data_IF_017198013391
#
_entry.id   IF_017198013391
#
_cell.length_a   1.000
_cell.length_b   1.000
_cell.length_c   1.000
_cell.angle_alpha   90.00
_cell.angle_beta   90.00
_cell.angle_gamma   90.00
#
_symmetry.space_group_name_H-M   'P 1'
#
loop_
_entity.id
_entity.type
_entity.pdbx_description
1 polymer ?
#
# COMPACT_ATOMS: atom_id res chain seq x y z
N UNK A 1 -3.09 1.42 -2.11
CA UNK A 1 -3.27 2.15 -3.33
C UNK A 1 -1.93 2.17 -4.03
N UNK A 2 -0.15 1.91 -3.23
CA UNK A 2 0.58 1.53 -4.48
C UNK A 2 0.44 0.20 -5.05
N UNK A 3 0.28 -0.55 -4.52
CA UNK A 3 -0.58 -2.14 -4.94
C UNK A 3 -1.65 -2.01 -6.62
N UNK A 4 -2.05 -1.12 -6.44
CA UNK A 4 -3.13 -1.10 -7.04
C UNK A 4 -2.67 -0.28 -8.61
N UNK A 5 -1.79 0.50 -8.44
CA UNK A 5 -0.65 1.08 -9.50
C UNK A 5 0.70 0.07 -10.24
N UNK A 6 0.70 -0.65 -9.02
CA UNK A 6 1.79 -2.03 -9.76
C UNK A 6 0.41 -3.08 -10.52
N UNK A 7 -0.38 -3.30 -10.36
CA UNK A 7 -1.34 -3.58 -11.12
C UNK A 7 -1.66 -2.83 -12.31
N UNK A 8 -1.44 -1.70 -12.22
CA UNK A 8 -1.78 -0.70 -13.53
C UNK A 8 -0.76 -0.90 -14.66
N UNK A 9 0.29 -0.84 -13.75
CA UNK A 9 2.06 -0.81 -14.67
C UNK A 9 1.64 -1.99 -15.68
N UNK A 10 1.73 -3.53 -14.24
CA UNK A 10 1.83 -4.93 -15.01
C UNK A 10 0.75 -4.63 -16.22
N UNK A 11 -0.59 -3.77 -16.43
CA UNK A 11 -1.66 -4.18 -17.48
C UNK A 11 -0.97 -2.90 -18.68
N UNK A 12 -1.07 -1.88 -18.46
CA UNK A 12 -0.68 -0.85 -19.30
C UNK A 12 0.88 -1.05 -19.67
N UNK A 13 1.83 -1.30 -19.29
CA UNK A 13 3.24 -1.31 -19.28
C UNK A 13 4.00 -2.00 -19.64
N UNK A 14 3.58 -3.53 -19.32
CA UNK A 14 4.15 -4.98 -19.39
C UNK A 14 2.92 -5.45 -20.47
N UNK A 15 2.10 -5.11 -20.58
CA UNK A 15 0.97 -5.73 -21.57
C UNK A 15 0.22 -6.96 -21.48
N UNK A 16 -0.26 -7.13 -19.93
CA UNK A 16 -0.65 -8.28 -19.43
C UNK A 16 -1.97 -7.98 -19.71
N UNK A 17 -2.46 -8.84 -20.79
CA UNK A 17 -4.02 -8.29 -21.03
C UNK A 17 -4.82 -9.16 -20.07
N UNK A 18 -4.94 -10.25 -19.76
CA UNK A 18 -5.18 -10.85 -18.84
C UNK A 18 -6.18 -10.18 -17.48
N UNK A 19 -4.80 -9.02 -16.92
CA UNK A 19 -5.35 -7.99 -15.94
C UNK A 19 -6.40 -7.24 -16.15
N UNK A 20 -6.81 -6.92 -17.52
CA UNK A 20 -8.16 -6.03 -17.84
C UNK A 20 -9.57 -6.35 -17.01
N UNK A 21 -9.71 -7.67 -16.53
CA UNK A 21 -10.63 -7.86 -16.15
C UNK A 21 -10.76 -7.44 -14.46
N UNK A 22 -9.29 -6.88 -13.71
CA UNK A 22 -9.26 -6.86 -12.59
C UNK A 22 -8.59 -4.95 -12.53
N UNK A 23 -8.52 -4.44 -13.28
CA UNK A 23 -8.12 -3.29 -13.26
C UNK A 23 -8.89 -1.56 -12.55
N UNK A 24 -10.32 -2.20 -13.36
CA UNK A 24 -11.21 -0.82 -12.71
C UNK A 24 -11.85 -1.61 -11.42
N UNK A 25 -11.46 -2.50 -10.62
CA UNK A 25 -10.88 -2.80 -8.99
C UNK A 25 -9.82 -2.15 -8.89
N UNK A 26 -8.52 -2.50 -9.09
CA UNK A 26 -7.85 -2.04 -8.95
C UNK A 26 -7.84 -0.37 -9.08
N UNK A 27 -8.04 -0.06 -9.74
CA UNK A 27 -8.47 1.65 -9.44
C UNK A 27 -9.31 2.35 -8.84
N UNK A 28 -10.28 1.82 -8.66
CA UNK A 28 -11.28 2.19 -7.34
C UNK A 28 -10.68 1.85 -6.23
N UNK A 29 -9.73 0.74 -5.92
CA UNK A 29 -8.79 0.73 -4.46
C UNK A 29 -8.39 1.56 -4.25
N UNK A 30 -7.27 2.05 -5.54
CA UNK A 30 -6.81 2.92 -5.69
C UNK A 30 -7.52 4.14 -4.87
N UNK A 31 -8.32 4.56 -5.67
CA UNK A 31 -8.57 6.36 -5.33
C UNK A 31 -9.44 5.88 -3.94
N UNK A 32 -9.86 5.10 -3.60
CA UNK A 32 -10.62 4.74 -1.90
C UNK A 32 -9.00 4.82 -0.78
N UNK A 33 -8.38 4.11 -0.99
CA UNK A 33 -6.84 4.32 -0.49
C UNK A 33 -6.27 6.29 -0.56
N UNK A 34 -6.27 6.31 -1.32
CA UNK A 34 -5.82 7.70 -1.45
C UNK A 34 -6.50 9.01 -0.94
N UNK A 35 -7.78 8.69 -1.62
CA UNK A 35 -8.51 9.88 -0.90
C UNK A 35 -8.48 9.55 0.91
N UNK A 36 -8.98 8.58 1.48
CA UNK A 36 -8.92 7.99 2.71
C UNK A 36 -7.71 8.68 3.34
N UNK A 37 -6.00 8.29 2.68
CA UNK A 37 -5.29 8.70 3.10
C UNK A 37 -5.13 10.54 2.91
N UNK A 38 -5.65 10.95 2.38
CA UNK A 38 -5.92 12.49 2.44
C UNK A 38 -6.92 12.87 3.56
N UNK A 39 -8.03 12.58 3.43
CA UNK A 39 -8.94 12.63 5.29
C UNK A 39 -8.18 12.45 6.01
N UNK A 40 -7.50 11.48 6.42
CA UNK A 40 -6.56 11.22 7.65
C UNK A 40 -5.13 12.39 8.03
N UNK A 41 -4.50 12.46 6.92
CA UNK A 41 -3.61 13.50 7.00
C UNK A 41 -4.35 14.55 6.81
N UNK A 42 -5.65 15.33 6.40
CA UNK A 42 -6.11 16.74 7.10
C UNK A 42 -6.57 16.57 8.42
N UNK A 43 -7.02 15.59 9.11
CA UNK A 43 -7.32 15.16 10.23
C UNK A 43 -5.96 15.54 11.28
N UNK A 44 -5.21 14.86 10.96
CA UNK A 44 -3.78 14.79 11.99
C UNK A 44 -2.87 15.59 11.19
N UNK A 45 -2.77 17.06 10.70
CA UNK A 45 -2.32 18.04 10.62
C UNK A 45 -1.81 18.60 11.74
N UNK A 46 -2.97 18.66 12.40
CA UNK A 46 -2.99 19.84 13.35
C UNK A 46 -3.56 20.83 13.25
N UNK A 47 -3.02 21.53 12.20
CA UNK A 47 -3.84 22.78 12.00
C UNK A 47 -4.13 22.94 10.32
N UNK A 48 -5.52 22.13 10.02
CA UNK A 48 -5.80 21.64 8.92
C UNK A 48 -6.17 22.79 8.26
N UNK A 49 -6.68 23.56 8.45
CA UNK A 49 -6.88 25.58 8.13
C UNK A 49 -5.64 26.10 7.31
N UNK A 50 -4.77 25.30 7.65
CA UNK A 50 -3.33 26.07 6.97
C UNK A 50 -2.84 25.09 6.30
N UNK A 51 -3.18 24.11 6.38
CA UNK A 51 -2.57 22.68 5.31
C UNK A 51 -1.72 22.71 3.89
N UNK A 52 -2.72 23.59 3.51
CA UNK A 52 -2.15 24.73 2.34
C UNK A 52 -0.60 25.32 2.10
N UNK A 53 -0.64 25.74 3.10
CA UNK A 53 0.66 26.61 3.45
C UNK A 53 1.67 25.74 2.83
N UNK A 54 1.85 24.11 2.96
CA UNK A 54 2.33 23.63 2.40
C UNK A 54 2.57 23.68 1.19
N UNK A 55 1.83 24.31 0.36
CA UNK A 55 1.96 24.48 -1.30
C UNK A 55 2.60 25.80 -1.69
N UNK A 56 2.28 26.27 -0.68
CA UNK A 56 3.30 27.95 -1.12
C UNK A 56 4.71 28.27 -0.24
N UNK A 57 4.69 28.09 0.71
CA UNK A 57 5.73 27.63 1.83
C UNK A 57 6.48 26.54 1.92
N UNK A 58 6.77 25.79 0.28
CA UNK A 58 7.26 24.33 0.65
C UNK A 58 9.43 24.53 0.94
N UNK A 59 9.31 23.25 2.27
CA UNK A 59 10.44 23.36 2.63
C UNK A 59 11.02 21.74 1.48
N UNK A 60 11.69 22.24 0.45
CA UNK A 60 12.40 21.33 -0.22
C UNK A 60 13.23 20.20 0.50
N UNK A 61 13.60 20.42 1.91
CA UNK A 61 14.80 19.67 2.23
C UNK A 61 13.36 18.60 3.11
N UNK A 62 12.79 19.13 2.96
CA UNK A 62 11.67 18.11 4.03
C UNK A 62 10.67 17.01 3.14
N UNK A 63 11.08 15.76 3.67
CA UNK A 63 10.19 14.68 2.90
C UNK A 63 8.96 14.66 3.25
N UNK A 64 8.52 15.54 4.08
CA UNK A 64 6.79 15.49 4.64
C UNK A 64 6.45 16.43 3.44
N UNK A 65 6.59 17.49 3.23
CA UNK A 65 6.35 18.32 1.90
C UNK A 65 6.33 17.86 0.56
N UNK A 66 7.77 16.81 -0.25
CA UNK A 66 7.77 15.61 -0.82
C UNK A 66 6.03 14.94 -1.10
N UNK A 67 6.23 14.18 0.04
CA UNK A 67 4.91 13.27 0.88
C UNK A 67 3.59 14.30 0.26
N UNK A 68 3.48 15.42 0.74
CA UNK A 68 1.92 16.20 0.57
C UNK A 68 2.24 16.32 -1.22
N UNK A 69 3.17 16.88 -1.51
CA UNK A 69 2.77 17.09 -3.03
C UNK A 69 2.62 15.76 -3.87
N UNK A 70 3.49 14.68 -3.72
CA UNK A 70 3.48 13.68 -4.38
C UNK A 70 1.76 13.25 -4.61
N UNK A 71 1.45 12.76 -2.88
CA UNK A 71 0.02 12.57 -2.73
C UNK A 71 -0.75 13.46 -3.69
N UNK A 72 -1.29 14.92 -3.54
CA UNK A 72 -2.23 15.74 -4.50
C UNK A 72 -2.01 15.62 -5.16
N UNK A 73 -0.47 15.18 -6.11
CA UNK A 73 -0.68 15.16 -7.78
C UNK A 73 -1.01 13.72 -7.42
N UNK A 74 -1.11 12.91 -7.53
CA UNK A 74 -0.94 11.61 -7.78
C UNK A 74 -2.94 10.58 -7.39
N UNK A 75 -3.53 11.92 -6.32
CA UNK A 75 -5.35 12.12 -6.33
C UNK A 75 -5.81 12.43 -6.91
N UNK A 76 -4.88 13.66 -7.85
CA UNK A 76 -5.66 13.99 -9.25
C UNK A 76 -5.26 13.12 -10.30
N UNK A 77 -4.35 12.58 -10.44
CA UNK A 77 -4.04 11.68 -11.32
C UNK A 77 -5.25 10.51 -11.64
N UNK A 78 -5.20 9.65 -9.61
CA UNK A 78 -6.42 8.53 -9.83
C UNK A 78 -7.87 9.43 -10.00
N UNK A 79 -8.28 10.45 -9.85
CA UNK A 79 -9.70 11.21 -10.16
C UNK A 79 -9.70 10.82 -11.52
N UNK A 80 -8.67 11.08 -12.24
CA UNK A 80 -8.85 11.33 -14.03
C UNK A 80 -8.43 10.29 -14.46
N UNK A 81 -8.00 8.61 -13.37
CA UNK A 81 -8.37 7.73 -14.24
C UNK A 81 -9.66 6.98 -13.37
N UNK A 82 -10.17 7.72 -12.44
CA UNK A 82 -11.87 7.25 -11.64
C UNK A 82 -12.58 7.80 -13.15
N UNK A 83 -12.11 8.94 -13.48
CA UNK A 83 -13.70 9.49 -14.70
C UNK A 83 -13.86 9.12 -15.62
N UNK A 84 -13.37 8.01 -16.57
CA UNK A 84 -13.81 6.75 -17.37
C UNK A 84 -14.90 6.06 -16.78
N UNK A 85 -14.85 5.02 -15.90
CA UNK A 85 -15.52 4.53 -14.97
C UNK A 85 -16.62 4.79 -14.60
N UNK A 86 -16.90 6.45 -14.18
CA UNK A 86 -17.88 6.95 -14.11
C UNK A 86 -18.96 7.23 -14.96
N UNK A 87 -18.31 7.56 -16.26
CA UNK A 87 -18.92 7.54 -17.68
C UNK A 87 -18.91 6.69 -18.16
N UNK A 88 -18.72 5.39 -18.01
CA UNK A 88 -19.46 3.85 -18.61
C UNK A 88 -20.31 3.59 -18.27
N UNK A 89 -21.24 4.75 -17.32
CA UNK A 89 -22.41 4.36 -16.67
C UNK A 89 -22.77 3.89 -17.34
N UNK A 90 -24.28 2.85 -17.40
CA UNK A 90 -25.13 2.51 -18.21
C UNK A 90 -26.38 3.55 -18.56
N UNK A 91 -26.43 4.74 -18.35
CA UNK A 91 -27.40 5.70 -18.56
C UNK A 91 -25.84 6.60 -19.25
N UNK A 92 -24.82 7.09 -18.74
CA UNK A 92 -24.14 8.21 -19.32
C UNK A 92 -23.76 7.38 -20.82
N UNK A 93 -23.15 6.74 -20.95
CA UNK A 93 -23.06 6.02 -21.99
C UNK A 93 -23.60 5.83 -23.45
N UNK A 94 -24.90 6.01 -22.70
CA UNK A 94 -25.82 6.27 -24.23
C UNK A 94 -25.62 7.82 -25.10
N UNK A 95 -25.31 8.88 -24.04
CA UNK A 95 -24.89 10.05 -25.06
C UNK A 95 -23.40 10.10 -25.41
N UNK A 96 -23.84 10.45 -26.97
CA UNK A 96 -22.52 10.00 -28.13
C UNK A 96 -21.16 10.65 -27.45
N UNK A 97 -21.56 11.85 -27.10
CA UNK A 97 -20.70 13.13 -26.57
C UNK A 97 -19.08 12.43 -25.36
N UNK A 98 -20.30 11.87 -24.35
CA UNK A 98 -19.78 11.18 -23.75
C UNK A 98 -18.80 10.08 -23.97
N UNK A 99 -19.83 8.93 -24.68
CA UNK A 99 -19.36 8.05 -25.54
C UNK A 99 -17.98 7.95 -25.82
N UNK A 100 -17.87 8.89 -26.88
CA UNK A 100 -16.70 9.68 -27.29
C UNK A 100 -15.46 10.26 -26.78
N UNK A 101 -15.81 11.12 -25.15
CA UNK A 101 -14.78 11.30 -24.58
C UNK A 101 -14.52 9.97 -23.76
N UNK A 102 -15.17 9.37 -23.21
CA UNK A 102 -14.89 7.99 -22.75
C UNK A 102 -13.62 7.08 -23.46
N UNK A 103 -13.78 6.99 -24.89
CA UNK A 103 -13.20 6.47 -25.89
C UNK A 103 -11.66 7.21 -25.83
N UNK A 104 -11.84 8.24 -25.90
CA UNK A 104 -10.51 9.21 -25.90
C UNK A 104 -9.74 9.31 -24.47
N UNK A 105 -10.36 9.38 -23.92
CA UNK A 105 -9.62 9.47 -22.44
C UNK A 105 -9.19 7.96 -21.87
N UNK A 106 -9.19 6.56 -22.67
CA UNK A 106 -8.82 5.00 -22.36
C UNK A 106 -7.49 5.27 -23.50
N UNK A 107 -7.39 6.01 -24.42
CA UNK A 107 -5.68 6.03 -25.05
C UNK A 107 -5.02 7.00 -24.48
N UNK A 108 -5.02 7.77 -23.66
CA UNK A 108 -4.03 8.51 -22.46
C UNK A 108 -3.81 7.97 -21.13
N UNK A 109 -4.85 6.49 -21.16
CA UNK A 109 -4.61 5.57 -19.61
C UNK A 109 -3.16 5.74 -19.51
N UNK A 110 -2.51 5.26 -20.28
CA UNK A 110 -1.15 4.98 -20.25
C UNK A 110 -0.14 5.47 -19.72
N UNK A 111 -0.33 6.64 -19.86
CA UNK A 111 0.43 7.72 -19.33
C UNK A 111 0.18 8.34 -18.03
N UNK A 112 -1.49 8.23 -17.50
CA UNK A 112 -1.81 8.61 -16.37
C UNK A 112 -1.61 7.10 -15.41
N UNK A 113 -1.52 6.07 -15.83
CA UNK A 113 -1.08 4.91 -15.10
C UNK A 113 0.56 5.00 -15.11
N UNK A 114 1.78 5.18 -16.31
CA UNK A 114 2.85 5.24 -15.29
C UNK A 114 3.16 6.73 -14.58
N UNK A 115 2.48 7.31 -14.81
CA UNK A 115 2.65 8.57 -13.78
C UNK A 115 2.27 8.41 -11.99
N UNK A 116 1.06 7.94 -12.25
CA UNK A 116 0.66 7.34 -11.39
C UNK A 116 1.70 6.28 -10.50
N UNK A 117 2.34 5.14 -10.98
CA UNK A 117 3.18 4.29 -10.48
C UNK A 117 4.23 5.05 -10.34
N UNK A 118 5.01 6.01 -10.89
CA UNK A 118 6.20 6.99 -10.31
C UNK A 118 5.55 7.69 -9.37
N UNK A 119 4.69 7.97 -9.42
CA UNK A 119 4.45 9.79 -8.09
C UNK A 119 4.05 8.47 -6.79
N UNK A 120 3.35 7.53 -6.68
CA UNK A 120 2.96 6.26 -5.63
C UNK A 120 4.10 5.41 -5.30
N UNK A 121 4.99 4.97 -6.07
CA UNK A 121 6.29 4.39 -5.72
C UNK A 121 7.47 5.54 -4.89
N UNK A 122 7.38 6.63 -5.32
CA UNK A 122 8.06 7.85 -4.83
C UNK A 122 8.14 8.36 -3.69
N UNK A 123 6.09 8.32 -3.59
CA UNK A 123 5.95 8.68 -2.13
C UNK A 123 5.87 7.44 -0.94
N UNK A 124 5.72 6.39 -1.85
CA UNK A 124 6.04 5.50 -0.33
C UNK A 124 7.49 5.30 -0.27
N UNK A 125 8.51 5.54 -0.96
CA UNK A 125 10.01 5.56 -1.15
C UNK A 125 10.28 6.28 0.19
N UNK A 126 9.49 7.83 -0.22
CA UNK A 126 9.67 8.78 1.22
C UNK A 126 9.16 8.50 2.17
N UNK A 127 8.14 7.71 2.69
CA UNK A 127 7.29 7.56 3.75
C UNK A 127 8.26 6.50 4.35
N UNK A 128 9.17 5.62 4.37
CA UNK A 128 10.07 4.95 4.21
C UNK A 128 11.19 5.82 4.49
N UNK A 129 11.26 6.18 4.01
CA UNK A 129 12.67 7.29 4.15
C UNK A 129 12.34 8.35 5.52
N UNK A 130 11.41 8.81 5.69
CA UNK A 130 11.42 9.47 7.20
C UNK A 130 11.64 9.17 8.34
N UNK A 131 11.67 7.78 8.92
CA UNK A 131 12.61 7.34 9.88
C UNK A 131 14.29 7.39 9.79
N UNK A 132 14.84 7.14 8.18
CA UNK A 132 16.07 7.62 8.27
C UNK A 132 16.16 9.02 8.39
N UNK A 133 15.88 9.77 8.38
CA UNK A 133 16.06 11.32 8.19
C UNK A 133 15.60 12.11 9.60
N UNK A 134 14.90 11.24 10.50
CA UNK A 134 14.53 11.72 11.90
C UNK A 134 15.77 12.39 13.05
N UNK A 135 15.73 13.68 12.79
CA UNK A 135 16.83 14.16 13.96
C UNK A 135 16.32 13.55 15.43
N UNK A 136 17.50 13.49 16.39
CA UNK A 136 17.59 13.11 17.42
C UNK A 136 17.40 11.17 17.23
N UNK A 137 16.87 10.35 16.46
CA UNK A 137 16.22 9.25 16.23
C UNK A 137 17.36 8.46 15.66
N UNK A 138 18.60 8.65 16.19
CA UNK A 138 19.05 8.22 15.38
C UNK A 138 19.85 6.51 14.55
N UNK A 139 18.77 5.38 15.57
CA UNK A 139 19.12 4.22 14.95
C UNK A 139 17.43 3.92 14.09
N UNK A 140 16.81 4.99 13.95
CA UNK A 140 15.87 4.91 12.78
C UNK A 140 16.60 5.42 11.52
N UNK A 141 17.54 5.64 11.50
CA UNK A 141 18.42 5.12 10.25
C UNK A 141 18.28 3.86 10.14
N UNK A 142 18.35 3.53 9.21
CA UNK A 142 18.44 2.64 8.47
C UNK A 142 19.01 2.35 7.12
N UNK A 143 20.38 3.40 8.07
CA UNK A 143 21.51 3.25 6.64
C UNK A 143 22.10 2.33 6.12
N UNK A 144 21.88 2.45 4.81
CA UNK A 144 21.88 1.78 3.46
C UNK A 144 23.34 0.54 3.52
N UNK A 145 23.07 -0.22 2.48
CA UNK A 145 23.97 -1.42 2.33
C UNK A 145 25.00 -0.81 1.12
N UNK A 146 24.10 0.21 0.24
CA UNK A 146 24.78 0.55 -0.98
C UNK A 146 24.03 1.95 -1.96
N UNK A 147 22.62 2.72 -0.94
CA UNK A 147 22.15 3.32 -1.12
C UNK A 147 21.65 4.13 -0.04
N UNK A 148 21.24 5.86 -0.35
CA UNK A 148 20.44 6.11 1.38
C UNK A 148 19.25 5.69 1.02
N UNK A 149 18.14 6.01 2.03
CA UNK A 149 18.19 4.59 3.61
C UNK A 149 17.63 3.41 2.78
N UNK A 150 17.93 2.31 2.66
CA UNK A 150 17.45 0.90 2.08
C UNK A 150 15.91 1.04 2.06
N UNK A 151 15.10 1.59 3.69
CA UNK A 151 14.19 1.56 4.17
C UNK A 151 12.74 2.32 2.98
N UNK A 152 13.77 2.98 2.10
CA UNK A 152 12.62 3.86 0.84
C UNK A 152 12.67 2.82 -0.02
N UNK A 153 13.59 1.88 -0.59
CA UNK A 153 13.11 1.16 -1.35
C UNK A 153 12.30 -0.52 -0.58
N UNK A 154 12.64 -0.46 0.47
CA UNK A 154 11.72 -1.71 1.11
C UNK A 154 10.20 -1.32 1.20
N UNK A 155 10.20 0.09 1.72
CA UNK A 155 8.42 0.29 1.39
C UNK A 155 7.91 0.84 0.04
N UNK A 156 8.85 0.80 -1.09
CA UNK A 156 8.52 0.94 -2.31
C UNK A 156 7.75 -0.56 -3.07
N UNK A 157 8.66 -1.51 -2.58
CA UNK A 157 8.36 -2.76 -3.03
C UNK A 157 7.53 -3.71 -2.50
N UNK A 158 7.44 -3.53 -1.15
CA UNK A 158 6.51 -4.07 -0.21
C UNK A 158 4.99 -3.68 -0.83
N UNK A 159 4.58 -2.62 -1.07
CA UNK A 159 3.67 -1.63 -1.58
C UNK A 159 3.47 -2.63 -3.09
N UNK A 160 4.43 -2.51 -3.94
CA UNK A 160 3.87 -3.97 -4.96
C UNK A 160 4.19 -5.12 -4.70
N UNK A 161 4.43 -5.86 -3.31
CA UNK A 161 4.35 -7.13 -3.31
C UNK A 161 3.02 -7.18 -2.83
N UNK A 162 3.06 -6.38 -1.72
CA UNK A 162 1.58 -6.85 -0.87
C UNK A 162 0.12 -6.46 -1.80
N UNK A 163 0.40 -5.57 -2.64
CA UNK A 163 -0.81 -4.75 -2.94
C UNK A 163 -1.75 -5.76 -3.98
N UNK A 164 -1.48 -6.03 -4.58
CA UNK A 164 -2.20 -7.75 -5.28
C UNK A 164 -2.88 -8.33 -4.95
N UNK A 165 -2.07 -8.59 -3.19
CA UNK A 165 -2.87 -9.47 -2.30
C UNK A 165 -4.14 -8.47 -1.69
N UNK A 166 -4.03 -7.59 -1.59
CA UNK A 166 -5.15 -6.79 -1.25
C UNK A 166 -6.36 -6.38 -2.50
N UNK A 167 -5.83 -6.25 -3.67
CA UNK A 167 -6.91 -6.07 -4.61
C UNK A 167 -7.81 -7.80 -5.04
N UNK A 168 -6.68 -9.10 -4.52
CA UNK A 168 -8.07 -10.28 -4.10
C UNK A 168 -8.37 -10.22 -2.86
N UNK A 169 -7.54 -9.87 -2.20
CA UNK A 169 -8.48 -9.97 -0.80
C UNK A 169 -10.17 -9.09 -0.32
N UNK A 170 -10.38 -7.66 -1.37
CA UNK A 170 -11.45 -6.92 -1.75
C UNK A 170 -12.01 -7.65 -3.01
N UNK A 171 -11.47 -8.36 -3.86
CA UNK A 171 -12.58 -9.11 -4.72
C UNK A 171 -13.33 -10.27 -4.09
N UNK A 172 -13.00 -11.15 -3.68
CA UNK A 172 -13.11 -11.83 -2.43
C UNK A 172 -14.40 -11.58 -1.63
N UNK A 173 -13.97 -11.00 -0.65
CA UNK A 173 -15.01 -9.64 0.01
C UNK A 173 -16.14 -9.89 -1.08
N UNK A 174 -15.88 -9.24 -2.01
CA UNK A 174 -17.20 -8.51 -3.48
C UNK A 174 -17.96 -9.98 -3.59
N UNK A 175 -16.72 -11.06 -4.26
CA UNK A 175 -17.80 -12.42 -4.87
C UNK A 175 -18.18 -13.06 -3.25
N UNK A 176 -17.79 -12.85 -2.12
CA UNK A 176 -18.39 -13.86 -0.77
C UNK A 176 -19.62 -12.98 -0.99
N UNK A 177 -19.76 -11.64 -0.65
CA UNK A 177 -21.14 -11.14 -0.22
C UNK A 177 -21.95 -10.51 -1.42
N UNK A 178 -22.02 -11.15 -2.96
CA UNK A 178 -22.63 -10.98 -4.27
C UNK A 178 -22.67 -12.59 -4.19
N UNK A 179 -22.28 -13.54 -3.79
CA UNK A 179 -22.64 -14.69 -4.54
C UNK A 179 -21.76 -14.93 -5.77
N UNK A 180 -21.56 -14.25 -6.32
CA UNK A 180 -20.98 -14.49 -8.00
C UNK A 180 -19.53 -14.72 -8.17
N UNK A 181 -18.86 -15.09 -9.07
CA UNK A 181 -17.52 -14.97 -9.59
C UNK A 181 -17.65 -13.86 -10.45
N UNK A 182 -16.87 -12.76 -10.40
CA UNK A 182 -16.66 -12.11 -11.18
C UNK A 182 -15.10 -11.86 -11.68
N UNK A 183 -13.93 -12.56 -11.37
CA UNK A 183 -12.58 -12.55 -11.56
C UNK A 183 -12.63 -14.00 -12.08
N UNK A 184 -12.08 -14.29 -13.41
CA UNK A 184 -11.85 -15.22 -14.09
C UNK A 184 -10.43 -15.59 -13.34
N UNK A 185 -10.66 -17.13 -13.03
CA UNK A 185 -9.49 -17.76 -11.22
C UNK A 185 -8.32 -17.60 -12.13
N UNK A 186 -8.04 -17.86 -13.87
CA UNK A 186 -6.73 -18.12 -13.75
C UNK A 186 -5.94 -16.30 -13.56
N UNK A 187 -7.17 -15.30 -13.70
CA UNK A 187 -6.41 -13.92 -13.27
C UNK A 187 -6.10 -13.60 -12.08
N UNK A 188 -6.93 -14.69 -11.34
CA UNK A 188 -6.69 -14.69 -9.60
C UNK A 188 -5.13 -15.37 -9.13
N UNK A 189 -4.62 -16.95 -10.11
CA UNK A 189 -4.04 -17.09 -9.99
C UNK A 189 -2.68 -16.56 -10.41
N UNK A 190 -2.46 -15.85 -11.37
CA UNK A 190 -1.98 -14.85 -12.02
C UNK A 190 -1.27 -14.22 -11.33
N UNK A 191 -2.42 -12.97 -11.00
CA UNK A 191 -2.17 -12.20 -9.86
C UNK A 191 -1.13 -12.43 -8.59
N UNK A 192 -1.87 -13.32 -7.86
CA UNK A 192 -0.98 -14.04 -6.88
C UNK A 192 -0.03 -14.60 -7.09
N UNK A 193 0.53 -15.38 -8.17
CA UNK A 193 1.98 -15.51 -8.55
C UNK A 193 2.88 -14.56 -8.52
N UNK A 194 2.30 -13.51 -9.17
CA UNK A 194 2.89 -12.84 -9.15
C UNK A 194 3.65 -12.06 -8.29
N UNK A 195 2.24 -11.47 -7.23
CA UNK A 195 2.71 -11.18 -5.71
C UNK A 195 3.36 -12.27 -4.89
N UNK A 196 3.36 -13.68 -5.12
CA UNK A 196 4.02 -14.23 -4.51
C UNK A 196 5.92 -13.93 -4.81
N UNK A 197 6.16 -14.48 -6.18
CA UNK A 197 7.77 -13.87 -6.53
C UNK A 197 8.03 -12.48 -5.42
N UNK A 198 7.36 -11.50 -5.97
CA UNK A 198 7.85 -10.26 -5.28
C UNK A 198 7.53 -10.26 -3.62
N UNK A 199 6.85 -10.88 -3.36
CA UNK A 199 7.18 -10.76 -1.19
C UNK A 199 8.36 -12.07 -1.05
N UNK A 200 8.56 -13.32 -2.13
CA UNK A 200 9.73 -13.61 -1.43
C UNK A 200 11.06 -12.65 -1.77
N UNK A 201 11.18 -11.59 -2.91
CA UNK A 201 12.51 -11.08 -2.69
C UNK A 201 12.67 -9.80 -2.06
N UNK A 202 11.07 -9.54 -1.53
CA UNK A 202 10.95 -8.30 -0.66
C UNK A 202 11.58 -8.81 0.46
N UNK A 203 11.02 -10.27 1.06
CA UNK A 203 11.65 -10.49 2.08
C UNK A 203 13.09 -11.12 2.36
N UNK A 204 13.49 -11.03 0.97
CA UNK A 204 15.11 -11.66 0.90
C UNK A 204 15.67 -10.45 1.51
N UNK A 205 15.06 -9.11 0.83
CA UNK A 205 15.46 -8.07 0.84
C UNK A 205 15.60 -7.37 2.05
N UNK A 206 14.39 -7.78 2.93
CA UNK A 206 13.93 -7.22 4.21
C UNK A 206 15.07 -7.98 5.17
N UNK A 207 15.27 -9.33 4.94
CA UNK A 207 16.28 -10.11 5.89
C UNK A 207 17.66 -9.33 6.24
N UNK A 208 18.28 -9.01 4.73
CA UNK A 208 19.71 -8.52 4.42
C UNK A 208 19.62 -7.54 5.22
N UNK A 209 18.47 -6.37 5.15
CA UNK A 209 18.93 -5.32 5.76
C UNK A 209 18.39 -5.35 7.31
N UNK A 210 17.95 -5.88 7.83
CA UNK A 210 17.63 -6.64 9.10
C UNK A 210 18.80 -6.82 9.50
N UNK A 211 19.71 -7.90 9.13
CA UNK A 211 20.83 -8.19 9.89
C UNK A 211 21.84 -7.37 9.55
N UNK A 212 22.13 -6.69 8.16
CA UNK A 212 23.13 -5.24 8.07
C UNK A 212 22.84 -4.44 9.56
N UNK A 213 21.80 -4.05 9.79
CA UNK A 213 21.02 -3.17 10.41
C UNK A 213 21.49 -3.50 12.01
N UNK A 214 21.17 -5.04 12.36
CA UNK A 214 21.59 -5.56 13.43
C UNK A 214 22.95 -5.73 14.26
N UNK A 215 23.64 -5.79 13.12
CA UNK A 215 24.97 -6.46 13.24
C UNK A 215 26.23 -4.95 13.42
N UNK A 216 25.53 -4.33 12.31
CA UNK A 216 26.63 -2.84 11.84
C UNK A 216 25.64 -1.62 12.71
N UNK A 217 24.39 -1.18 11.99
CA UNK A 217 24.31 0.22 12.42
C UNK A 217 23.46 0.68 13.72
N UNK A 218 23.03 -0.39 14.41
CA UNK A 218 22.26 -0.42 15.23
C UNK A 218 23.86 -0.41 16.84
N UNK A 219 24.76 -1.56 16.53
CA UNK A 219 25.87 -1.57 17.38
C UNK A 219 26.36 0.03 17.41
N UNK A 220 27.30 0.07 16.33
CA UNK A 220 27.83 1.87 15.95
C UNK A 220 27.04 2.98 16.70
N UNK A 221 25.82 2.53 17.42
CA UNK A 221 25.17 3.38 17.71
C UNK A 221 24.91 3.41 19.30
N UNK A 222 25.52 2.25 19.97
CA UNK A 222 25.08 1.75 21.53
C UNK A 222 24.03 1.07 21.70
N UNK A 223 23.32 0.46 20.71
CA UNK A 223 22.11 -0.14 20.46
C UNK A 223 22.57 -1.73 19.84
N UNK A 224 21.34 -2.80 21.05
CA UNK A 224 21.19 -4.28 19.98
C UNK A 224 19.97 -4.26 19.51
N UNK A 225 19.57 -5.61 18.79
CA UNK A 225 18.81 -5.85 18.14
C UNK A 225 17.29 -5.97 19.30
N UNK A 226 18.12 -6.35 20.54
CA UNK A 226 17.43 -7.01 21.98
C UNK A 226 16.63 -5.53 22.34
N UNK A 227 16.81 -4.59 22.12
CA UNK A 227 16.79 -3.39 22.94
C UNK A 227 15.55 -2.64 22.01
N UNK A 228 15.58 -3.04 21.40
CA UNK A 228 14.13 -2.91 20.26
C UNK A 228 12.90 -4.13 20.90
N UNK A 229 13.16 -5.17 21.19
CA UNK A 229 12.57 -6.12 20.64
C UNK A 229 12.01 -6.51 22.14
N UNK A 230 12.95 -6.49 23.39
CA UNK A 230 12.88 -7.07 24.98
C UNK A 230 12.42 -5.71 25.79
N UNK A 231 12.99 -4.44 25.71
CA UNK A 231 12.59 -3.60 26.33
C UNK A 231 11.39 -2.72 26.24
N UNK A 232 10.70 -3.20 25.09
CA UNK A 232 9.60 -2.66 24.83
C UNK A 232 8.17 -4.30 24.81
N UNK A 233 7.86 -4.25 25.63
CA UNK A 233 6.90 -5.50 26.04
C UNK A 233 6.09 -5.75 25.26
N UNK A 234 5.26 -4.93 24.67
CA UNK A 234 4.53 -4.69 23.32
C UNK A 234 4.93 -5.60 21.98
N UNK A 235 6.19 -5.10 22.01
CA UNK A 235 6.79 -5.85 20.60
C UNK A 235 8.00 -6.91 21.20
N UNK A 236 7.77 -7.45 21.65
CA UNK A 236 8.77 -8.45 22.05
C UNK A 236 9.41 -9.49 20.48
N UNK A 237 10.66 -10.23 20.57
CA UNK A 237 11.31 -10.78 19.11
C UNK A 237 10.20 -11.67 18.77
N UNK A 238 8.92 -11.63 18.69
CA UNK A 238 7.78 -12.77 18.68
C UNK A 238 7.36 -11.98 17.29
N UNK A 239 7.38 -10.45 17.03
CA UNK A 239 6.48 -9.48 16.28
C UNK A 239 7.85 -9.72 15.07
N UNK A 240 8.79 -10.06 15.34
CA UNK A 240 10.21 -9.73 13.99
C UNK A 240 10.05 -11.29 13.17
N UNK A 241 9.52 -12.45 14.12
CA UNK A 241 8.96 -13.52 13.81
C UNK A 241 7.61 -13.68 12.88
N UNK A 242 6.49 -13.14 13.57
CA UNK A 242 5.37 -13.03 12.39
C UNK A 242 5.34 -12.19 11.25
N UNK A 243 6.34 -10.92 11.36
CA UNK A 243 6.11 -10.05 10.84
C UNK A 243 7.25 -10.92 8.94
N UNK A 244 8.01 -11.38 9.55
CA UNK A 244 9.03 -11.95 8.58
C UNK A 244 8.55 -13.38 8.10
N UNK A 245 8.16 -14.20 8.99
CA UNK A 245 8.28 -15.98 8.66
C UNK A 245 6.47 -16.37 8.51
N UNK A 246 5.64 -15.66 9.53
CA UNK A 246 4.18 -16.28 9.38
C UNK A 246 3.59 -15.36 8.21
N UNK A 247 3.90 -13.91 7.96
CA UNK A 247 3.17 -12.85 7.24
C UNK A 247 4.42 -12.71 5.38
N UNK A 248 5.51 -13.18 5.85
CA UNK A 248 6.56 -12.94 4.66
C UNK A 248 6.67 -14.48 3.97
N UNK A 249 7.43 -15.27 4.63
CA UNK A 249 7.36 -16.80 4.00
C UNK A 249 6.58 -17.51 3.72
N UNK A 250 5.74 -17.45 4.66
CA UNK A 250 4.62 -18.64 4.17
C UNK A 250 3.65 -17.65 2.88
N UNK A 251 3.16 -17.18 3.28
CA UNK A 251 2.50 -16.73 2.01
C UNK A 251 3.35 -16.17 0.84
N UNK A 252 4.28 -15.98 0.26
CA UNK A 252 5.51 -15.99 -0.78
C UNK A 252 5.57 -17.77 -1.11
N UNK A 253 5.74 -18.19 -0.50
CA UNK A 253 5.90 -19.80 -0.89
C UNK A 253 4.64 -20.59 -1.09
N UNK A 254 3.53 -19.96 -0.20
CA UNK A 254 2.19 -20.49 -0.79
C UNK A 254 1.21 -19.72 -1.93
N UNK A 255 2.14 -18.78 -2.58
CA UNK A 255 1.61 -18.42 -3.20
C UNK A 255 2.50 -18.74 -4.88
N UNK A 256 3.80 -18.84 -4.41
CA UNK A 256 4.72 -19.41 -5.81
C UNK A 256 4.37 -20.77 -5.85
N UNK A 257 3.71 -21.28 -5.13
CA UNK A 257 3.63 -22.85 -5.21
C UNK A 257 2.56 -23.13 -6.28
N UNK A 258 2.46 -23.53 -7.47
CA UNK A 258 1.30 -24.26 -8.43
C UNK A 258 0.12 -24.99 -7.59
N UNK A 259 0.72 -26.00 -6.47
CA UNK A 259 -0.22 -26.86 -6.15
C UNK A 259 -1.11 -25.81 -4.98
N UNK A 260 -0.37 -24.84 -4.10
CA UNK A 260 -0.96 -24.89 -2.88
C UNK A 260 -1.60 -23.42 -3.34
N UNK A 261 -0.95 -22.28 -4.57
CA UNK A 261 -1.77 -21.76 -5.41
C UNK A 261 -3.46 -22.04 -5.80
N UNK A 262 -3.47 -22.87 -6.45
CA UNK A 262 -4.51 -24.01 -6.88
C UNK A 262 -5.53 -24.03 -5.62
N UNK A 263 -5.59 -24.13 -4.64
CA UNK A 263 -6.21 -24.46 -3.77
C UNK A 263 -6.79 -23.23 -2.89
N UNK A 264 -8.08 -23.02 -3.27
CA UNK A 264 -8.62 -21.26 -2.84
C UNK A 264 -8.65 -21.33 -1.34
N UNK A 265 -8.13 -22.01 -0.10
CA UNK A 265 -8.33 -21.75 1.00
C UNK A 265 -6.84 -21.57 1.24
N UNK A 266 -6.08 -22.11 0.70
CA UNK A 266 -4.67 -22.36 1.12
C UNK A 266 -4.45 -20.96 0.06
N UNK A 267 -4.61 -20.29 -0.86
CA UNK A 267 -4.73 -18.71 -1.35
C UNK A 267 -4.87 -17.90 -0.77
N UNK A 268 -6.36 -18.22 0.15
CA UNK A 268 -7.41 -17.27 0.99
C UNK A 268 -6.08 -16.62 2.01
N UNK A 269 -5.71 -17.70 2.61
CA UNK A 269 -4.71 -17.12 3.88
C UNK A 269 -3.62 -16.39 3.22
N UNK A 270 -2.64 -17.14 2.60
CA UNK A 270 -1.44 -16.46 1.92
C UNK A 270 -2.06 -15.01 1.72
N UNK A 271 -3.10 -14.79 1.24
CA UNK A 271 -3.46 -13.10 1.01
C UNK A 271 -3.69 -12.14 2.26
N UNK A 272 -4.60 -13.18 3.10
CA UNK A 272 -4.79 -12.52 4.19
C UNK A 272 -3.52 -11.87 5.32
N UNK A 273 -2.76 -13.44 5.32
CA UNK A 273 -1.52 -13.21 5.81
C UNK A 273 -0.49 -12.53 5.10
N UNK A 274 -0.69 -11.92 4.11
CA UNK A 274 -0.09 -10.71 3.48
C UNK A 274 -0.27 -9.14 3.55
N UNK A 275 -2.16 -9.39 4.09
CA UNK A 275 -2.48 -8.12 4.36
C UNK A 275 -2.20 -7.58 5.32
N UNK A 276 -1.91 -8.51 6.26
CA UNK A 276 -1.98 -8.42 8.01
C UNK A 276 -0.42 -8.03 7.81
N UNK A 277 0.25 -8.77 7.22
CA UNK A 277 1.89 -8.86 7.14
C UNK A 277 2.61 -7.34 6.50
N UNK A 278 1.65 -6.74 5.80
CA UNK A 278 2.32 -5.24 5.20
C UNK A 278 1.69 -3.98 6.23
N UNK A 279 0.60 -4.26 6.60
CA UNK A 279 0.03 -3.69 8.23
C UNK A 279 1.28 -3.64 9.28
N UNK A 280 1.22 -4.78 9.81
CA UNK A 280 2.45 -4.94 10.77
C UNK A 280 3.71 -4.55 10.35
N UNK A 281 4.55 -4.52 9.42
CA UNK A 281 5.49 -3.71 8.96
C UNK A 281 5.53 -2.68 9.04
N UNK A 282 4.29 -1.38 8.54
CA UNK A 282 3.99 -0.32 8.97
C UNK A 282 4.34 0.04 10.24
N UNK A 283 3.17 -0.48 11.17
CA UNK A 283 2.67 -0.36 12.29
C UNK A 283 4.36 -0.49 13.23
N UNK A 284 4.89 -1.71 13.20
CA UNK A 284 6.41 -1.89 13.44
C UNK A 284 7.80 -0.94 13.55
N UNK A 285 7.79 -0.43 12.24
CA UNK A 285 8.62 0.37 11.72
C UNK A 285 8.71 1.74 12.28
N UNK A 286 7.01 1.98 12.21
CA UNK A 286 6.56 3.43 12.65
C UNK A 286 6.79 3.52 14.16
N UNK A 287 6.61 2.64 14.89
CA UNK A 287 6.58 2.88 16.49
C UNK A 287 7.76 2.20 16.94
N UNK A 288 8.57 1.99 16.27
CA UNK A 288 9.60 1.16 17.65
C UNK A 288 10.74 2.62 16.75
N UNK A 289 10.73 3.37 15.88
CA UNK A 289 11.54 4.68 15.74
C UNK A 289 10.87 5.53 16.88
N UNK A 290 9.43 5.34 17.38
CA UNK A 290 9.04 6.43 18.13
C UNK A 290 9.55 5.98 19.40
N UNK A 291 9.36 5.17 19.71
CA UNK A 291 9.57 4.50 21.44
C UNK A 291 11.17 5.08 21.72
N UNK A 292 12.10 5.00 20.93
CA UNK A 292 13.20 4.95 21.62
C UNK A 292 13.58 6.40 22.47
N UNK A 293 14.58 6.67 23.31
CA UNK A 293 14.79 7.49 23.92
C UNK A 293 15.51 8.16 23.49
N UNK A 294 15.14 9.87 23.10
CA UNK A 294 15.89 10.98 22.53
C UNK A 294 16.79 11.36 23.69
N UNK A 295 16.65 11.63 24.75
CA UNK A 295 17.32 12.53 26.11
C UNK A 295 17.81 11.29 26.77
N UNK A 296 19.40 11.78 27.39
CA UNK A 296 19.76 10.30 28.26
C UNK A 296 18.88 10.11 29.41
N UNK A 297 17.88 11.14 29.98
CA UNK A 297 16.96 10.68 31.21
C UNK A 297 16.02 9.95 30.40
N UNK A 298 15.48 10.04 29.27
CA UNK A 298 14.39 9.07 28.56
C UNK A 298 14.24 7.92 29.16
N UNK A 299 13.05 7.70 29.37
CA UNK A 299 12.57 5.48 28.98
C UNK A 299 12.34 5.25 27.41
N UNK A 300 12.63 3.98 27.17
CA UNK A 300 11.38 3.51 26.27
C UNK A 300 10.29 3.91 25.97
N UNK A 301 9.29 4.51 25.41
CA UNK A 301 8.10 4.86 25.34
C UNK A 301 7.26 3.38 25.06
N UNK A 302 6.04 3.16 25.36
CA UNK A 302 5.38 2.21 25.09
C UNK A 302 4.17 2.67 24.90
N UNK A 303 3.86 2.23 23.76
CA UNK A 303 2.23 3.05 22.95
C UNK A 303 1.43 2.19 22.86
N UNK A 304 0.25 2.54 22.97
CA UNK A 304 -1.19 1.91 23.26
C UNK A 304 -1.67 2.88 22.30
N UNK A 305 -2.78 2.58 21.30
CA UNK A 305 -3.65 3.42 20.40
C UNK A 305 -4.64 3.65 21.44
N UNK A 306 -5.18 5.22 21.51
CA UNK A 306 -6.07 5.62 22.39
C UNK A 306 -7.33 5.76 21.44
N UNK A 307 -8.86 5.40 22.00
CA UNK A 307 -9.88 4.88 21.34
C UNK A 307 -9.97 6.29 20.46
N UNK A 308 -9.72 7.52 20.43
CA UNK A 308 -9.78 8.30 19.58
C UNK A 308 -8.86 7.59 18.30
N UNK A 309 -7.78 7.50 18.60
CA UNK A 309 -6.99 6.65 17.65
C UNK A 309 -7.54 5.58 16.68
N UNK A 310 -7.72 4.98 17.37
CA UNK A 310 -8.49 3.41 17.20
C UNK A 310 -10.14 4.35 16.02
N UNK A 311 -10.74 4.89 16.70
CA UNK A 311 -12.27 5.63 15.74
C UNK A 311 -11.93 6.11 14.84
N UNK A 312 -10.71 7.41 14.85
CA UNK A 312 -10.55 7.46 13.64
C UNK A 312 -10.02 6.65 12.33
N UNK A 313 -9.95 5.64 12.60
CA UNK A 313 -9.06 4.24 11.70
C UNK A 313 -10.45 3.55 10.65
N UNK A 314 -11.87 3.79 11.64
CA UNK A 314 -12.78 3.04 11.38
C UNK A 314 -13.35 3.97 10.28
N UNK A 315 -13.40 5.69 10.09
CA UNK A 315 -13.60 6.25 9.19
C UNK A 315 -13.49 6.01 7.62
N UNK A 316 -12.31 5.62 6.84
CA UNK A 316 -12.05 5.18 6.22
C UNK A 316 -12.21 3.77 5.74
N UNK A 317 -12.61 3.52 6.66
CA UNK A 317 -12.60 1.51 6.39
C UNK A 317 -14.43 1.70 5.62
N UNK A 318 -15.10 2.40 6.24
CA UNK A 318 -16.67 3.08 6.84
C UNK A 318 -16.50 3.56 4.82
N UNK A 319 -15.90 4.52 5.25
CA UNK A 319 -15.98 4.68 3.61
C UNK A 319 -15.74 4.41 2.62
N UNK A 320 -14.17 3.79 2.74
CA UNK A 320 -14.18 2.41 1.52
C UNK A 320 -15.21 1.51 1.13
N UNK A 321 -15.75 0.84 2.03
CA UNK A 321 -17.13 0.29 2.39
C UNK A 321 -18.21 0.36 1.19
N UNK A 322 -18.34 2.22 1.92
CA UNK A 322 -19.82 2.45 0.98
C UNK A 322 -19.26 2.70 -0.53
N UNK A 323 -17.82 3.28 -0.76
CA UNK A 323 -17.86 3.70 -1.90
C UNK A 323 -18.06 2.52 -3.33
N UNK A 324 -17.02 1.52 -1.97
CA UNK A 324 -16.93 -0.10 -3.54
C UNK A 324 -18.30 -0.32 -3.50
N UNK A 325 -19.33 -0.61 -2.39
CA UNK A 325 -20.99 -0.51 -2.55
C UNK A 325 -21.54 0.52 -3.72
N UNK A 326 -21.51 1.52 -3.68
CA UNK A 326 -22.12 2.52 -4.83
C UNK A 326 -21.09 1.76 -6.34
N UNK A 327 -20.05 2.19 -6.07
CA UNK A 327 -19.35 1.73 -7.48
C UNK A 327 -19.90 0.17 -8.06
N UNK A 328 -19.83 -0.61 -6.97
CA UNK A 328 -20.35 -2.01 -7.40
C UNK A 328 -21.78 -1.81 -8.25
N UNK A 329 -22.70 -0.68 -7.64
CA UNK A 329 -23.91 -1.11 -8.05
C UNK A 329 -24.21 -0.30 -9.31
N UNK A 330 -23.28 0.77 -9.63
CA UNK A 330 -23.48 2.00 -10.33
C UNK A 330 -22.58 1.64 -11.62
N UNK A 331 -21.04 1.39 -11.41
CA UNK A 331 -20.34 1.85 -12.39
C UNK A 331 -19.92 -0.16 -12.93
N UNK A 332 -19.40 -0.18 -13.86
CA UNK A 332 -18.62 -1.11 -14.48
C UNK A 332 -17.20 -1.85 -14.10
N UNK A 333 -17.26 -2.20 -12.96
CA UNK A 333 -15.91 -2.51 -12.10
C UNK A 333 -15.37 -3.92 -12.67
N UNK A 334 -15.95 -4.36 -13.07
CA UNK A 334 -16.27 -6.12 -13.93
C UNK A 334 -17.10 -5.76 -14.74
N UNK A 335 -16.32 -5.96 -15.97
CA UNK A 335 -16.61 -5.71 -17.32
C UNK A 335 -17.76 -7.00 -17.93
N UNK A 336 -17.61 -8.14 -17.17
CA UNK A 336 -18.13 -9.18 -17.52
C UNK A 336 -19.83 -9.39 -16.96
N UNK A 337 -20.08 -8.39 -16.20
CA UNK A 337 -21.43 -8.16 -15.95
C UNK A 337 -22.08 -7.49 -16.96
N UNK A 338 -21.49 -6.59 -18.25
CA UNK A 338 -22.04 -5.94 -19.18
C UNK A 338 -22.77 -6.92 -20.45
N UNK A 339 -22.18 -8.44 -20.43
CA UNK A 339 -22.73 -9.05 -21.40
C UNK A 339 -23.63 -10.22 -20.78
N UNK A 340 -24.36 -9.66 -19.84
CA UNK A 340 -25.52 -10.33 -19.64
C UNK A 340 -26.68 -9.43 -19.19
#
# INVERSE_FOLDING_TARGET
GGGAFFTGLLRYIFGIDELKNIINLAVLIGFICYSSALLILAIDVGQPLRSWFIFWHANVHSMLTEVAFCLSVYFAVLTIEYIPLILENRQLDKVPFIHNLTHNMHHIMAVFAATGAFLSFFHQGSLGGVPGVLFGRPFAFREHILVWPFSFFLFTWSAAAYGPCFTLFINWIIEKVSGKQLVKENVKQLLAKISGWMIITYIIAKIVDTVYWATSTAPARGFTLMDFYSNNALYGIWILFAELVLCGVVPGLILISPKLRANQQARLIAIILGVIGVSLNRWVMVLQVMAVPVMPFDTWALYYPSWQEVATTILPVAYGVILVMISYRYLPIFPQEVEL
#
